data_IF_984523278907
#
_entry.id   IF_984523278907
#
_cell.length_a   1.000
_cell.length_b   1.000
_cell.length_c   1.000
_cell.angle_alpha   90.00
_cell.angle_beta   90.00
_cell.angle_gamma   90.00
#
_symmetry.space_group_name_H-M   'P 1'
#
loop_
_entity.id
_entity.type
_entity.pdbx_description
1 polymer ?
#
# COMPACT_ATOMS: atom_id res chain seq x y z
N UNK A 1 -5.93 -2.14 13.34
CA UNK A 1 -7.43 -1.82 12.62
C UNK A 1 -6.80 -0.50 12.38
N UNK A 2 -7.14 0.30 11.33
CA UNK A 2 -7.00 1.29 11.10
C UNK A 2 -8.53 1.68 11.49
N UNK A 3 -8.43 3.12 12.19
CA UNK A 3 -9.56 3.40 13.14
C UNK A 3 -10.34 4.27 12.40
N UNK A 4 -12.07 4.03 12.20
CA UNK A 4 -13.34 5.25 11.36
C UNK A 4 -12.56 6.51 11.74
N UNK A 5 -12.10 7.61 10.55
CA UNK A 5 -11.99 9.00 10.88
C UNK A 5 -13.29 9.46 11.45
N UNK A 6 -13.60 10.62 12.11
CA UNK A 6 -14.73 11.70 12.05
C UNK A 6 -14.90 11.80 10.39
N UNK A 7 -14.34 12.41 9.70
CA UNK A 7 -13.94 12.63 8.52
C UNK A 7 -14.65 11.38 7.41
N UNK A 8 -14.75 10.34 8.11
CA UNK A 8 -15.28 9.32 7.13
C UNK A 8 -16.71 9.29 7.39
N UNK A 9 -17.38 9.19 8.66
CA UNK A 9 -18.34 9.75 9.34
C UNK A 9 -19.47 10.50 8.10
N UNK A 10 -18.67 11.79 8.28
CA UNK A 10 -19.09 13.19 7.60
C UNK A 10 -19.56 13.06 6.15
N UNK A 11 -18.73 11.65 5.51
CA UNK A 11 -19.12 11.92 4.20
C UNK A 11 -20.46 10.44 4.08
N UNK A 12 -20.59 9.64 4.71
CA UNK A 12 -21.42 8.84 5.12
C UNK A 12 -23.04 9.64 5.14
N UNK A 13 -22.85 10.65 6.34
CA UNK A 13 -23.74 11.38 6.50
C UNK A 13 -23.86 12.42 4.87
N UNK A 14 -23.47 13.05 4.61
CA UNK A 14 -23.42 13.66 2.95
C UNK A 14 -24.68 12.71 2.21
N UNK A 15 -24.07 11.80 2.23
CA UNK A 15 -24.76 11.01 1.43
C UNK A 15 -25.91 10.46 1.17
N UNK A 16 -26.23 10.49 2.65
CA UNK A 16 -27.59 10.16 2.80
C UNK A 16 -28.29 11.31 3.01
N UNK A 17 -27.77 12.79 3.29
CA UNK A 17 -28.61 13.71 2.96
C UNK A 17 -28.88 13.50 1.13
N UNK A 18 -27.83 13.69 0.73
CA UNK A 18 -28.05 13.52 -0.75
C UNK A 18 -29.36 12.55 -1.41
N UNK A 19 -28.87 11.58 -1.11
CA UNK A 19 -30.17 10.31 -1.28
C UNK A 19 -31.70 10.48 -0.58
N UNK A 20 -31.74 11.44 0.26
CA UNK A 20 -32.69 11.96 0.64
C UNK A 20 -33.60 13.15 -0.07
N UNK A 21 -32.66 14.04 -0.59
CA UNK A 21 -32.92 15.13 -1.02
C UNK A 21 -33.30 15.20 -2.94
N UNK A 22 -32.75 13.94 -3.28
CA UNK A 22 -33.10 13.60 -5.03
C UNK A 22 -34.68 13.00 -4.46
N UNK A 23 -35.31 12.26 -3.59
CA UNK A 23 -36.20 11.71 -3.36
C UNK A 23 -37.02 12.86 -3.10
N UNK A 24 -36.74 14.07 -3.15
CA UNK A 24 -37.41 15.46 -2.40
C UNK A 24 -37.87 15.35 -1.10
N UNK A 25 -37.62 14.21 -0.20
CA UNK A 25 -37.25 14.37 1.19
C UNK A 25 -36.81 15.61 1.90
N UNK A 26 -37.50 16.23 3.05
CA UNK A 26 -37.12 16.83 4.24
C UNK A 26 -36.46 16.17 5.43
N UNK A 27 -36.71 14.91 5.55
CA UNK A 27 -36.20 14.08 6.29
C UNK A 27 -35.32 13.12 5.76
N UNK A 28 -33.79 12.15 6.27
CA UNK A 28 -33.03 11.47 6.31
C UNK A 28 -33.58 10.21 6.62
N UNK A 29 -33.93 9.22 6.21
CA UNK A 29 -34.69 7.66 6.64
C UNK A 29 -33.87 6.81 6.69
N UNK A 30 -34.23 5.30 7.26
CA UNK A 30 -32.89 4.57 7.52
C UNK A 30 -32.49 4.05 5.69
N UNK A 31 -33.50 3.74 5.17
CA UNK A 31 -32.81 3.58 3.95
C UNK A 31 -32.09 3.95 3.14
N UNK A 32 -32.39 5.64 3.55
CA UNK A 32 -30.93 6.30 2.46
C UNK A 32 -29.69 6.29 3.38
N UNK A 33 -29.55 5.85 4.85
CA UNK A 33 -28.07 5.63 5.61
C UNK A 33 -28.01 4.28 4.57
N UNK A 34 -29.08 3.26 4.40
CA UNK A 34 -28.29 2.16 3.87
C UNK A 34 -27.83 1.97 2.40
N UNK A 35 -28.92 2.64 1.80
CA UNK A 35 -28.15 3.14 0.42
C UNK A 35 -26.63 3.77 0.81
N UNK A 36 -26.67 4.64 1.66
CA UNK A 36 -24.79 5.34 1.72
C UNK A 36 -24.02 4.12 1.83
N UNK A 37 -24.19 3.65 2.97
CA UNK A 37 -23.67 2.51 3.25
C UNK A 37 -23.04 1.66 2.37
N UNK A 38 -24.15 1.15 1.33
CA UNK A 38 -23.74 0.10 -0.24
C UNK A 38 -23.01 0.49 -0.94
N UNK A 39 -23.26 2.51 -0.81
CA UNK A 39 -22.88 2.88 -2.41
C UNK A 39 -21.21 2.55 -1.63
N UNK A 40 -20.72 3.33 -0.58
CA UNK A 40 -19.55 3.29 0.06
C UNK A 40 -18.68 2.14 0.16
N UNK A 41 -19.29 0.68 0.30
CA UNK A 41 -18.76 -0.39 0.28
C UNK A 41 -18.57 -0.84 -0.67
N UNK A 42 -19.66 -1.08 -1.91
CA UNK A 42 -19.17 -1.10 -2.85
C UNK A 42 -17.55 -0.60 -3.93
N UNK A 43 -17.77 1.22 -3.39
CA UNK A 43 -16.73 1.52 -3.61
C UNK A 43 -15.40 0.78 -3.10
N UNK A 44 -15.85 0.87 -1.85
CA UNK A 44 -14.25 0.65 -1.03
C UNK A 44 -13.94 -0.92 -1.80
N UNK A 45 -14.81 -2.06 -1.81
CA UNK A 45 -14.72 -2.96 -2.42
C UNK A 45 -13.79 -3.30 -4.09
N UNK A 46 -14.07 -2.48 -4.39
CA UNK A 46 -13.93 -1.85 -6.42
C UNK A 46 -12.42 -1.29 -6.09
N UNK A 47 -12.10 -0.88 -4.74
CA UNK A 47 -10.95 -0.07 -4.40
C UNK A 47 -9.64 -0.23 -3.57
N UNK A 48 -10.46 -0.87 -3.11
CA UNK A 48 -9.65 -2.13 -2.02
C UNK A 48 -9.29 -3.39 -1.87
N UNK A 49 -9.60 -4.07 -3.63
CA UNK A 49 -8.76 -5.44 -3.73
C UNK A 49 -7.48 -5.48 -3.91
N UNK A 50 -7.18 -5.73 -3.35
CA UNK A 50 -5.35 -6.81 -3.65
C UNK A 50 -5.13 -6.67 -5.02
N UNK A 51 -5.01 -6.15 -6.09
CA UNK A 51 -4.49 -6.79 -7.33
C UNK A 51 -4.08 -8.28 -7.37
N UNK A 52 -3.12 -8.43 -6.44
CA UNK A 52 -1.90 -9.59 -6.45
C UNK A 52 -2.82 -10.59 -5.64
N UNK A 53 -3.65 -10.75 -5.01
CA UNK A 53 -4.28 -11.71 -3.51
C UNK A 53 -5.70 -11.96 -3.85
N UNK A 54 -6.48 -10.59 -4.82
CA UNK A 54 -7.85 -11.01 -4.95
C UNK A 54 -8.46 -10.63 -3.79
N UNK A 55 -8.59 -9.95 -2.45
CA UNK A 55 -8.50 -9.96 -1.32
C UNK A 55 -8.88 -8.62 -1.30
N UNK A 56 -9.70 -8.24 -0.33
CA UNK A 56 -9.99 -6.90 0.06
C UNK A 56 -9.25 -6.75 1.63
N UNK A 57 -8.28 -5.72 1.00
CA UNK A 57 -7.17 -5.24 1.89
C UNK A 57 -7.14 -3.76 2.64
N UNK A 58 -7.44 -3.13 3.57
CA UNK A 58 -8.17 -2.19 3.77
C UNK A 58 -6.47 -0.87 3.72
N UNK A 59 -5.54 -1.92 3.77
CA UNK A 59 -4.28 -1.27 4.02
C UNK A 59 -4.12 -0.31 2.66
N UNK A 60 -4.34 -0.98 1.54
CA UNK A 60 -4.37 -0.32 0.21
C UNK A 60 -5.25 1.27 -0.21
N UNK A 61 -6.62 1.55 0.36
CA UNK A 61 -7.56 2.17 0.20
C UNK A 61 -6.65 4.05 1.46
N UNK A 62 -6.09 2.92 2.73
CA UNK A 62 -5.51 4.01 3.63
C UNK A 62 -3.77 4.69 3.14
N UNK A 63 -3.32 3.58 2.64
CA UNK A 63 -1.44 3.72 2.78
C UNK A 63 -1.75 3.87 0.77
N UNK A 64 -2.38 2.94 0.14
CA UNK A 64 -2.01 2.52 -1.37
C UNK A 64 -1.14 1.73 -1.64
N UNK A 65 -0.83 1.13 -0.42
CA UNK A 65 0.33 -0.24 -0.44
C UNK A 65 -0.51 -1.29 -0.06
N UNK A 66 -0.51 -2.76 -0.56
CA UNK A 66 -1.52 -3.82 0.15
C UNK A 66 -0.21 -4.22 1.34
N UNK A 67 -1.26 -5.35 2.08
CA UNK A 67 -0.27 -5.41 3.19
C UNK A 67 1.11 -6.50 2.92
N UNK A 68 0.54 -7.44 1.72
CA UNK A 68 1.29 -8.56 0.84
C UNK A 68 2.58 -7.67 0.14
N UNK A 69 2.55 -6.26 -0.51
CA UNK A 69 3.19 -5.11 -0.85
C UNK A 69 4.54 -4.53 0.32
N UNK A 70 3.74 -4.62 1.28
CA UNK A 70 4.55 -3.58 2.56
C UNK A 70 5.81 -4.87 3.17
N UNK A 71 4.95 -5.88 3.30
CA UNK A 71 5.94 -7.37 3.81
C UNK A 71 7.36 -7.78 2.66
N UNK A 72 6.87 -7.58 1.69
CA UNK A 72 7.92 -7.37 0.50
C UNK A 72 8.52 -6.61 0.56
N UNK A 73 8.27 -5.36 0.55
CA UNK A 73 9.47 -4.19 1.00
C UNK A 73 10.15 -4.38 1.99
N UNK A 74 9.70 -4.54 3.32
CA UNK A 74 10.42 -5.19 4.00
C UNK A 74 11.26 -6.09 4.01
N UNK A 75 11.50 -6.92 3.25
CA UNK A 75 12.42 -8.07 2.94
C UNK A 75 13.24 -7.33 2.17
N UNK A 76 12.90 -6.91 1.23
CA UNK A 76 13.84 -6.24 0.29
C UNK A 76 14.86 -5.47 0.95
N UNK A 77 14.66 -4.41 2.27
CA UNK A 77 15.27 -3.48 2.80
C UNK A 77 15.88 -4.43 3.56
N UNK A 78 15.68 -5.53 4.40
CA UNK A 78 16.29 -6.45 4.66
C UNK A 78 17.77 -7.45 4.20
N UNK A 79 17.61 -7.58 3.03
CA UNK A 79 18.47 -8.10 1.99
C UNK A 79 19.08 -7.05 1.49
N UNK A 80 18.80 -5.78 1.44
CA UNK A 80 19.47 -4.27 0.96
C UNK A 80 21.05 -4.27 2.13
N UNK A 81 20.45 -3.92 3.17
CA UNK A 81 21.27 -4.01 4.65
C UNK A 81 21.91 -4.85 4.66
N UNK A 82 21.95 -6.44 4.60
CA UNK A 82 22.71 -7.70 4.98
C UNK A 82 23.61 -7.82 4.14
N UNK A 83 23.57 -7.00 2.54
CA UNK A 83 24.44 -7.46 1.52
C UNK A 83 25.59 -6.14 1.30
N UNK A 84 24.82 -5.40 2.19
CA UNK A 84 25.89 -4.32 2.58
C UNK A 84 26.72 -4.27 3.34
N UNK A 85 26.03 -4.98 4.28
CA UNK A 85 27.28 -5.54 5.83
C UNK A 85 28.44 -6.35 5.36
N UNK A 86 27.83 -7.02 4.40
CA UNK A 86 28.84 -8.56 4.03
C UNK A 86 29.46 -7.78 2.71
N UNK A 87 29.50 -6.65 2.20
CA UNK A 87 30.14 -6.30 1.05
C UNK A 87 31.12 -5.01 1.78
N UNK A 88 32.87 -5.22 0.89
CA UNK A 88 33.38 -4.49 1.66
C UNK A 88 33.34 -2.55 0.90
N UNK A 89 32.48 -2.86 0.18
CA UNK A 89 32.20 -1.43 -0.27
C UNK A 89 31.22 -1.02 0.12
N UNK A 90 30.18 -1.55 0.98
CA UNK A 90 29.26 -1.08 2.17
C UNK A 90 28.03 -1.07 1.11
N UNK A 91 28.49 -1.59 0.08
CA UNK A 91 27.00 -1.42 -1.21
C UNK A 91 26.20 -2.90 -1.71
N UNK A 92 24.79 -2.87 -1.63
CA UNK A 92 24.36 -4.16 -2.40
C UNK A 92 24.23 -3.81 -3.54
N UNK A 93 24.66 -4.55 -4.47
CA UNK A 93 23.94 -4.95 -6.01
C UNK A 93 22.77 -5.50 -6.69
N UNK A 94 22.48 -4.74 -7.64
CA UNK A 94 20.60 -5.20 -7.64
C UNK A 94 20.49 -6.47 -8.31
N UNK A 95 21.78 -7.25 -9.00
CA UNK A 95 21.11 -8.64 -9.45
C UNK A 95 21.32 -9.92 -7.85
N UNK A 96 22.20 -8.95 -7.26
CA UNK A 96 22.38 -10.23 -6.29
C UNK A 96 21.33 -9.90 -5.06
N UNK A 97 20.80 -8.77 -5.27
CA UNK A 97 19.09 -8.29 -4.03
C UNK A 97 18.48 -8.93 -4.85
N UNK A 98 17.90 -9.05 -6.47
CA UNK A 98 16.91 -9.83 -6.54
C UNK A 98 17.27 -11.57 -6.98
N UNK A 99 18.26 -11.41 -7.04
CA UNK A 99 18.61 -13.04 -6.79
C UNK A 99 18.20 -13.36 -5.75
N UNK A 100 18.66 -12.79 -4.28
CA UNK A 100 18.22 -13.05 -2.77
C UNK A 100 16.71 -12.90 -2.72
N UNK A 101 15.88 -11.96 -3.15
CA UNK A 101 14.49 -11.86 -2.99
C UNK A 101 14.03 -12.96 -3.78
N UNK A 102 14.33 -13.29 -5.25
CA UNK A 102 13.99 -15.11 -5.79
C UNK A 102 14.29 -16.10 -4.45
N UNK A 103 15.14 -15.93 -4.25
CA UNK A 103 15.71 -17.70 -3.22
C UNK A 103 14.65 -17.62 -1.73
N UNK A 104 14.36 -16.13 -1.58
CA UNK A 104 12.94 -16.11 -0.53
C UNK A 104 11.28 -16.15 -1.06
N UNK A 105 11.51 -16.41 -2.26
CA UNK A 105 10.11 -16.71 -2.93
C UNK A 105 9.30 -15.33 -3.72
N UNK A 106 10.04 -14.59 -3.52
CA UNK A 106 9.51 -13.43 -4.16
C UNK A 106 9.75 -13.26 -5.77
N UNK A 107 8.88 -13.20 -6.78
CA UNK A 107 8.79 -12.63 -7.89
C UNK A 107 9.19 -11.42 -8.66
N UNK A 108 10.57 -12.06 -9.59
CA UNK A 108 11.12 -11.06 -9.73
C UNK A 108 10.82 -9.49 -10.13
N UNK A 109 9.90 -10.00 -11.07
CA UNK A 109 9.26 -8.86 -11.62
C UNK A 109 8.36 -7.70 -10.79
N UNK A 110 8.00 -8.31 -8.99
CA UNK A 110 7.25 -7.40 -8.16
C UNK A 110 8.54 -7.20 -7.42
N UNK A 111 9.92 -8.22 -6.77
CA UNK A 111 10.71 -7.58 -6.57
C UNK A 111 11.69 -6.36 -6.67
N UNK A 112 11.74 -6.02 -8.02
CA UNK A 112 12.33 -5.21 -9.10
C UNK A 112 11.28 -3.74 -8.93
N UNK A 113 9.99 -3.55 -9.00
CA UNK A 113 8.87 -3.25 -8.96
C UNK A 113 9.12 -2.03 -7.44
N UNK A 114 9.31 -2.95 -6.56
CA UNK A 114 8.96 -2.62 -4.95
C UNK A 114 10.31 -2.07 -4.54
N UNK A 115 11.81 -2.31 -4.96
CA UNK A 115 12.95 -1.75 -5.32
C UNK A 115 12.79 -0.28 -5.73
N UNK A 116 12.42 -0.14 -6.66
CA UNK A 116 12.38 1.26 -7.37
C UNK A 116 11.24 1.88 -6.65
N UNK A 117 10.78 1.89 -5.82
CA UNK A 117 9.65 2.05 -5.12
C UNK A 117 10.67 2.72 -3.95
N UNK A 118 10.93 2.20 -3.25
CA UNK A 118 12.21 2.37 -1.94
C UNK A 118 13.18 3.28 -2.48
N UNK A 119 13.52 3.42 -3.51
CA UNK A 119 14.50 4.48 -3.83
C UNK A 119 14.05 5.48 -4.37
N UNK A 120 12.77 5.35 -4.94
CA UNK A 120 11.63 6.80 -4.85
C UNK A 120 11.06 7.20 -3.37
N UNK A 121 10.72 6.34 -2.34
CA UNK A 121 10.03 6.54 -1.25
C UNK A 121 11.58 7.72 -0.43
N UNK A 122 13.09 7.23 -0.68
CA UNK A 122 14.05 7.22 -0.11
C UNK A 122 14.39 6.76 0.97
N UNK A 123 14.22 5.15 1.03
CA UNK A 123 13.90 4.41 2.30
C UNK A 123 15.69 3.73 2.20
N UNK A 124 16.06 3.46 0.34
CA UNK A 124 17.20 3.51 0.06
C UNK A 124 17.64 4.38 -1.04
N UNK A 125 18.88 4.27 -1.82
CA UNK A 125 19.17 5.31 -2.74
C UNK A 125 20.85 4.12 -3.41
N UNK A 126 20.67 5.00 -4.56
CA UNK A 126 21.93 4.01 -5.38
C UNK A 126 22.79 5.30 -5.66
N UNK A 127 24.02 4.63 -5.27
CA UNK A 127 25.26 5.77 -5.03
C UNK A 127 25.86 5.92 -6.73
N UNK A 128 25.96 4.31 -7.32
CA UNK A 128 26.54 3.72 -8.20
C UNK A 128 25.20 3.10 -9.04
N UNK A 129 25.27 3.29 -10.22
CA UNK A 129 24.60 2.43 -11.41
C UNK A 129 24.08 0.94 -11.41
N UNK A 130 23.18 0.51 -10.53
CA UNK A 130 23.05 -0.96 -9.94
C UNK A 130 23.21 -1.56 -8.49
N UNK A 131 23.85 -0.27 -7.92
CA UNK A 131 24.24 -0.61 -6.10
C UNK A 131 23.62 0.39 -5.77
N UNK A 132 23.40 -0.54 -4.35
CA UNK A 132 22.28 0.26 -3.11
C UNK A 132 22.26 0.26 -2.04
N UNK A 133 22.02 1.51 -1.52
CA UNK A 133 22.44 1.39 0.10
C UNK A 133 21.22 1.91 0.83
N UNK A 134 20.69 1.68 2.21
CA UNK A 134 19.70 1.94 2.85
C UNK A 134 20.15 3.09 3.22
N UNK A 135 19.43 4.33 3.22
CA UNK A 135 19.69 5.49 3.73
C UNK A 135 19.05 5.63 5.22
N UNK A 136 20.26 6.03 6.02
CA UNK A 136 20.48 5.72 7.37
C UNK A 136 19.14 7.01 7.76
N UNK A 137 18.12 6.29 8.59
CA UNK A 137 17.11 6.99 9.39
C UNK A 137 18.16 7.29 10.65
N UNK A 138 18.37 9.01 11.16
CA UNK A 138 18.72 9.33 12.01
C UNK A 138 17.99 9.29 13.36
#
# INVERSE_FOLDING_TARGET
SIPFTPRQLEAFVRLAEASARVRLSDRVTLEDAERAISIIEKYLRRVGVDKETGKFDIDIIATGISRSQHDRMLTLMEIVRDLCRESQEGMANKEEILAEATSRGLERSRAEKDLERLKRTGQIYEPRHGYYKVTEEY
#
